data_IF_262163102178
#
_entry.id   IF_262163102178
#
_cell.length_a   1.000
_cell.length_b   1.000
_cell.length_c   1.000
_cell.angle_alpha   90.00
_cell.angle_beta   90.00
_cell.angle_gamma   90.00
#
_symmetry.space_group_name_H-M   'P 1'
#
loop_
_entity.id
_entity.type
_entity.pdbx_description
1 polymer ?
#
# COMPACT_ATOMS: atom_id res chain seq x y z
N UNK A 1 -6.32 -6.76 32.24
CA UNK A 1 -5.81 -7.57 30.93
C UNK A 1 -5.06 -6.82 30.15
N UNK A 2 -3.97 -7.61 29.26
CA UNK A 2 -3.70 -6.77 28.00
C UNK A 2 -4.18 -6.14 27.43
N UNK A 3 -3.95 -4.93 26.76
CA UNK A 3 -4.61 -4.29 25.70
C UNK A 3 -5.04 -4.86 24.54
N UNK A 4 -6.05 -4.97 23.63
CA UNK A 4 -6.40 -6.09 22.69
C UNK A 4 -5.49 -5.21 21.43
N UNK A 5 -4.67 -6.07 20.64
CA UNK A 5 -3.67 -5.31 19.66
C UNK A 5 -4.24 -4.97 18.03
N UNK A 6 -3.95 -3.86 18.24
CA UNK A 6 -4.35 -3.10 16.99
C UNK A 6 -3.67 -3.09 16.05
N UNK A 7 -4.84 -3.25 15.26
CA UNK A 7 -4.17 -4.35 13.33
C UNK A 7 -5.25 -2.92 12.01
N UNK A 8 -4.06 -2.43 11.83
CA UNK A 8 -4.65 -1.29 10.71
C UNK A 8 -4.88 -1.84 9.09
N UNK A 9 -5.88 -1.81 8.56
CA UNK A 9 -6.37 -2.83 7.63
C UNK A 9 -6.44 -1.30 6.51
N UNK A 10 -5.32 -1.83 5.39
CA UNK A 10 -4.82 -1.05 3.85
C UNK A 10 -5.30 -1.55 3.13
N UNK A 11 -5.89 -0.86 1.67
CA UNK A 11 -5.90 -0.76 0.65
C UNK A 11 -6.12 0.03 -0.25
N UNK A 12 -6.41 -0.30 -1.15
CA UNK A 12 -7.15 0.55 -2.44
C UNK A 12 -8.39 0.72 -2.22
N UNK A 13 -9.05 1.52 -2.37
CA UNK A 13 -10.51 2.09 -2.39
C UNK A 13 -11.32 1.40 -3.72
N UNK A 14 -11.62 -0.32 -3.15
CA UNK A 14 -11.96 -0.94 -4.55
C UNK A 14 -13.13 -2.08 -4.17
N UNK A 15 -13.99 -2.03 -4.71
CA UNK A 15 -15.30 -3.10 -4.54
C UNK A 15 -15.11 -4.41 -4.20
N UNK A 16 -14.38 -4.91 -5.08
CA UNK A 16 -13.93 -6.23 -5.06
C UNK A 16 -13.03 -6.38 -3.08
N UNK A 17 -12.13 -5.28 -2.62
CA UNK A 17 -11.40 -5.86 -1.88
C UNK A 17 -12.53 -5.19 -0.64
N UNK A 18 -13.65 -4.89 -0.83
CA UNK A 18 -14.69 -4.63 0.73
C UNK A 18 -15.12 -5.94 1.40
N UNK A 19 -15.51 -6.66 0.41
CA UNK A 19 -15.98 -7.85 1.54
C UNK A 19 -14.79 -8.70 2.23
N UNK A 20 -13.61 -8.43 1.72
CA UNK A 20 -12.88 -8.93 2.17
C UNK A 20 -12.20 -8.63 3.85
N UNK A 21 -12.04 -6.96 3.63
CA UNK A 21 -11.68 -6.01 4.56
C UNK A 21 -12.60 -6.14 5.83
N UNK A 22 -14.44 -6.41 5.36
CA UNK A 22 -14.98 -6.45 5.82
C UNK A 22 -15.33 -7.72 6.88
N UNK A 23 -15.27 -8.67 5.86
CA UNK A 23 -14.92 -10.18 6.90
C UNK A 23 -13.75 -10.05 7.44
N UNK A 24 -12.39 -10.34 7.70
CA UNK A 24 -11.26 -9.59 8.11
C UNK A 24 -11.15 -8.99 9.55
N UNK A 25 -12.03 -7.81 9.45
CA UNK A 25 -12.27 -7.09 10.57
C UNK A 25 -13.36 -7.20 11.47
N UNK A 26 -14.20 -8.28 11.09
CA UNK A 26 -15.01 -9.13 11.87
C UNK A 26 -14.54 -10.31 12.62
N UNK A 27 -14.00 -10.74 11.77
CA UNK A 27 -12.90 -12.16 12.32
C UNK A 27 -12.08 -11.62 13.35
N UNK A 28 -10.87 -10.52 13.32
CA UNK A 28 -10.02 -9.96 14.00
C UNK A 28 -11.10 -9.59 15.81
N UNK A 29 -12.30 -8.82 15.30
CA UNK A 29 -13.25 -8.70 16.20
C UNK A 29 -13.35 -9.73 17.18
N UNK A 30 -13.81 -10.73 16.87
CA UNK A 30 -14.16 -12.17 17.04
C UNK A 30 -12.68 -12.63 17.84
N UNK A 31 -11.69 -12.46 17.24
CA UNK A 31 -10.02 -13.10 18.30
C UNK A 31 -10.10 -11.88 19.33
N UNK A 32 -10.73 -10.98 19.53
CA UNK A 32 -10.50 -9.86 20.70
C UNK A 32 -9.41 -8.96 20.41
N UNK A 33 -9.52 -8.87 19.11
CA UNK A 33 -8.30 -7.92 18.50
C UNK A 33 -9.17 -6.53 18.07
N UNK A 34 -8.48 -5.40 17.73
CA UNK A 34 -9.03 -4.42 17.79
C UNK A 34 -8.44 -3.89 16.00
N UNK A 35 -9.35 -4.37 15.08
CA UNK A 35 -9.20 -3.52 13.93
C UNK A 35 -9.37 -2.18 13.77
N UNK A 36 -8.65 -1.23 13.01
CA UNK A 36 -8.56 0.19 12.54
C UNK A 36 -8.88 -0.06 10.75
N UNK A 37 -10.22 -0.04 10.36
CA UNK A 37 -10.28 0.52 8.84
C UNK A 37 -11.26 1.55 8.78
N UNK A 38 -10.59 2.54 7.76
CA UNK A 38 -10.94 3.43 7.39
C UNK A 38 -12.55 3.89 7.33
N UNK A 39 -13.34 2.96 6.78
CA UNK A 39 -14.73 2.69 6.13
C UNK A 39 -15.75 2.22 7.16
N UNK A 40 -15.22 1.85 8.49
CA UNK A 40 -15.84 1.72 10.16
C UNK A 40 -15.73 2.24 11.00
N UNK A 41 -14.52 2.39 10.94
CA UNK A 41 -13.44 2.60 12.64
C UNK A 41 -13.56 4.38 12.86
N UNK A 42 -12.79 4.72 11.74
CA UNK A 42 -12.43 6.17 11.77
C UNK A 42 -12.65 7.26 10.77
N UNK A 43 -13.35 6.93 9.98
CA UNK A 43 -13.66 7.74 8.90
C UNK A 43 -15.22 8.02 8.69
N UNK A 44 -15.64 9.14 7.99
CA UNK A 44 -14.94 9.36 6.41
C UNK A 44 -14.64 10.87 7.19
N UNK A 45 -13.31 11.08 6.28
CA UNK A 45 -12.90 12.67 6.30
C UNK A 45 -13.12 13.14 5.71
N UNK A 46 -12.90 14.64 5.46
CA UNK A 46 -12.86 15.45 4.12
C UNK A 46 -11.11 15.14 3.39
N UNK A 47 -11.10 15.47 2.29
CA UNK A 47 -10.21 14.71 1.20
C UNK A 47 -8.81 15.98 1.81
N UNK A 48 -8.83 17.01 2.84
CA UNK A 48 -7.82 17.68 2.98
C UNK A 48 -7.28 16.97 4.33
N UNK A 49 -8.09 16.20 4.93
CA UNK A 49 -7.75 16.08 6.39
C UNK A 49 -7.58 14.57 6.29
N UNK A 50 -7.39 13.67 5.22
CA UNK A 50 -8.18 11.97 5.39
C UNK A 50 -6.13 11.56 5.27
N UNK A 51 -5.49 11.99 4.78
CA UNK A 51 -4.18 11.32 4.27
C UNK A 51 -3.39 11.91 6.08
N UNK A 52 -3.37 12.78 6.71
CA UNK A 52 -2.39 12.94 8.32
C UNK A 52 -3.74 12.05 8.90
N UNK A 53 -4.84 11.69 8.49
CA UNK A 53 -5.71 11.57 9.77
C UNK A 53 -5.40 9.60 9.50
N UNK A 54 -5.68 9.17 8.50
CA UNK A 54 -4.95 7.69 8.32
C UNK A 54 -3.39 7.54 8.71
N UNK A 55 -2.28 8.69 8.60
CA UNK A 55 -1.05 8.36 9.44
C UNK A 55 -1.44 8.24 10.53
N UNK A 56 -2.30 9.06 11.59
CA UNK A 56 -2.56 9.14 12.77
C UNK A 56 -2.48 7.51 13.35
N UNK A 57 -3.68 7.08 12.62
CA UNK A 57 -4.18 6.07 12.64
C UNK A 57 -2.88 4.51 12.64
N UNK A 58 -2.08 4.76 11.63
CA UNK A 58 -1.44 3.83 11.64
C UNK A 58 -0.18 3.66 12.26
N UNK A 59 0.21 5.19 12.91
CA UNK A 59 1.11 5.42 14.12
C UNK A 59 0.51 4.52 15.59
N UNK A 60 -0.94 4.64 15.87
CA UNK A 60 -1.78 4.14 16.77
C UNK A 60 -1.60 2.66 16.85
N UNK A 61 -0.94 1.90 15.52
CA UNK A 61 -1.67 0.19 15.67
C UNK A 61 -0.27 -0.27 15.78
N UNK A 62 -0.61 -1.62 16.57
CA UNK A 62 0.64 -2.45 16.56
C UNK A 62 0.41 -3.60 15.31
N UNK A 63 0.07 -3.74 14.21
CA UNK A 63 0.19 -4.30 13.02
C UNK A 63 -0.26 -3.54 11.72
N UNK A 64 0.20 -3.83 10.70
CA UNK A 64 -0.02 -3.19 9.21
C UNK A 64 -0.20 -4.04 8.37
N UNK A 65 -1.67 -4.12 8.09
CA UNK A 65 -2.14 -5.34 7.17
C UNK A 65 -2.15 -4.50 5.92
N UNK A 66 -1.87 -4.85 4.66
CA UNK A 66 -1.81 -4.70 3.49
C UNK A 66 -2.42 -5.39 2.04
N UNK A 67 -3.46 -5.18 1.63
CA UNK A 67 -4.03 -5.80 0.52
C UNK A 67 -3.27 -4.75 -0.82
N UNK A 68 -2.90 -5.67 -1.84
CA UNK A 68 -2.50 -5.16 -3.36
C UNK A 68 -2.88 -6.32 -4.20
N UNK A 69 -3.71 -5.24 -5.19
CA UNK A 69 -4.55 -5.55 -6.22
C UNK A 69 -4.32 -4.58 -7.55
N UNK A 70 -4.82 -4.60 -8.72
CA UNK A 70 -4.80 -3.95 -9.51
C UNK A 70 -5.39 -2.39 -9.93
N UNK A 71 -5.90 -2.09 -8.46
CA UNK A 71 -6.28 -0.61 -8.51
C UNK A 71 -5.05 -0.15 -7.52
N UNK A 72 -4.60 1.35 -8.26
CA UNK A 72 -3.70 1.87 -6.78
C UNK A 72 -5.01 2.85 -6.04
N UNK A 73 -4.39 3.29 -5.14
CA UNK A 73 -4.99 4.09 -3.94
C UNK A 73 -5.19 5.53 -4.54
N UNK A 74 -5.52 6.74 -4.03
CA UNK A 74 -5.79 7.83 -4.53
C UNK A 74 -4.73 8.60 -4.46
N UNK A 75 -4.06 9.60 -5.45
CA UNK A 75 -2.79 9.86 -5.68
C UNK A 75 -3.16 11.47 -5.18
N UNK A 76 -2.03 11.83 -3.96
CA UNK A 76 -2.01 13.06 -2.59
C UNK A 76 -0.91 13.69 -3.75
N UNK A 77 -1.25 14.88 -4.25
CA UNK A 77 -0.24 15.49 -5.17
C UNK A 77 0.96 16.44 -4.07
N UNK A 78 0.42 16.54 -2.73
CA UNK A 78 1.12 17.01 -1.87
C UNK A 78 2.05 15.92 -1.39
N UNK A 79 2.20 14.92 -1.22
CA UNK A 79 3.18 13.79 -0.67
C UNK A 79 3.40 13.25 -1.72
N UNK A 80 3.32 12.79 -2.96
CA UNK A 80 3.57 12.75 -4.30
C UNK A 80 3.31 11.15 -4.38
N UNK A 81 2.59 10.75 -3.18
CA UNK A 81 1.83 8.73 -3.28
C UNK A 81 0.93 9.13 -3.33
N UNK A 82 0.33 7.30 -3.42
CA UNK A 82 -0.65 7.06 -3.16
C UNK A 82 -1.15 6.71 -1.40
N UNK A 83 -2.37 7.28 -1.26
CA UNK A 83 -2.48 7.16 0.73
C UNK A 83 -2.27 5.60 0.95
N UNK A 84 -2.60 4.96 0.46
CA UNK A 84 -1.86 3.40 0.34
C UNK A 84 -0.16 3.42 0.77
N UNK A 85 0.55 3.96 0.28
CA UNK A 85 1.52 4.42 0.08
C UNK A 85 2.37 4.81 1.13
N UNK A 86 1.59 6.00 1.40
CA UNK A 86 1.85 7.24 2.54
C UNK A 86 1.53 6.15 3.93
N UNK A 87 0.64 5.40 4.12
CA UNK A 87 0.43 4.59 5.15
C UNK A 87 1.27 3.18 5.36
N UNK A 88 2.03 2.77 4.57
CA UNK A 88 2.90 1.88 4.32
C UNK A 88 3.84 2.29 4.48
N UNK A 89 4.51 3.70 4.27
CA UNK A 89 5.70 4.33 4.31
C UNK A 89 6.13 4.48 5.97
N UNK A 90 4.26 5.02 6.38
CA UNK A 90 4.37 5.42 7.67
C UNK A 90 4.72 4.10 9.11
N UNK A 91 4.01 3.11 8.46
CA UNK A 91 3.78 1.55 8.84
C UNK A 91 5.44 1.56 9.21
N UNK A 92 6.11 1.42 8.00
CA UNK A 92 8.07 1.23 8.32
C UNK A 92 8.42 1.97 8.77
N UNK A 93 8.50 3.46 9.22
CA UNK A 93 9.03 4.41 9.75
C UNK A 93 8.36 4.27 11.40
N UNK A 94 7.78 3.90 11.68
CA UNK A 94 6.99 3.15 12.81
C UNK A 94 7.62 1.86 13.52
N UNK A 95 7.76 1.38 13.23
CA UNK A 95 8.77 -0.13 13.38
C UNK A 95 7.14 -0.73 13.44
N UNK A 96 5.76 -0.98 12.91
CA UNK A 96 5.03 -1.46 12.77
C UNK A 96 5.32 -3.39 12.44
N UNK A 97 4.98 -4.17 12.68
CA UNK A 97 4.45 -5.57 12.44
C UNK A 97 3.87 -5.29 11.02
N UNK A 98 4.52 -5.27 9.84
CA UNK A 98 3.99 -5.49 8.72
C UNK A 98 3.39 -6.77 7.75
N UNK A 99 2.64 -7.03 7.18
CA UNK A 99 2.26 -8.09 6.76
C UNK A 99 1.23 -7.35 5.77
N UNK A 100 1.88 -8.00 4.52
CA UNK A 100 1.76 -8.02 2.73
C UNK A 100 0.70 -8.94 2.20
N UNK A 101 -0.46 -8.77 1.74
CA UNK A 101 -1.00 -10.05 0.72
C UNK A 101 -1.06 -9.28 -0.51
N UNK A 102 -0.79 -9.76 -1.47
CA UNK A 102 -1.05 -9.35 -2.89
C UNK A 102 -1.39 -10.32 -3.85
N UNK A 103 -2.08 -9.97 -4.51
CA UNK A 103 -2.79 -11.06 -5.72
C UNK A 103 -1.87 -11.88 -6.34
N UNK A 104 -1.90 -12.91 -6.56
CA UNK A 104 -0.84 -14.00 -7.33
C UNK A 104 -0.71 -13.56 -8.81
N UNK A 105 -1.84 -12.99 -9.28
CA UNK A 105 -1.47 -12.80 -10.77
C UNK A 105 -0.56 -11.31 -10.86
N UNK A 106 -0.78 -10.15 -9.77
CA UNK A 106 -0.09 -9.30 -9.68
C UNK A 106 1.51 -9.46 -9.06
N UNK A 107 1.70 -10.56 -7.82
CA UNK A 107 2.76 -10.81 -7.74
C UNK A 107 3.84 -11.37 -8.84
N UNK A 108 3.25 -12.04 -9.72
CA UNK A 108 3.55 -13.04 -11.03
C UNK A 108 4.13 -11.81 -11.94
N UNK A 109 3.20 -10.87 -12.40
CA UNK A 109 3.34 -10.03 -13.33
C UNK A 109 4.67 -9.02 -12.81
N UNK A 110 4.47 -8.79 -11.57
CA UNK A 110 5.92 -8.01 -11.16
C UNK A 110 7.31 -8.69 -10.80
N UNK A 111 7.12 -9.85 -10.44
CA UNK A 111 8.55 -10.70 -10.52
C UNK A 111 9.03 -11.24 -11.69
N UNK A 112 8.28 -11.78 -12.46
CA UNK A 112 8.73 -12.73 -13.66
C UNK A 112 8.73 -11.91 -14.91
N UNK A 113 8.03 -10.27 -14.95
CA UNK A 113 8.10 -9.69 -16.35
C UNK A 113 8.33 -8.25 -15.75
N UNK A 114 7.74 -7.59 -14.78
CA UNK A 114 8.04 -6.25 -15.05
C UNK A 114 9.33 -6.15 -13.99
N UNK A 115 9.42 -6.82 -13.15
CA UNK A 115 10.41 -6.22 -12.41
C UNK A 115 12.40 -6.84 -13.07
N UNK A 116 11.70 -7.55 -13.94
CA UNK A 116 13.20 -7.77 -15.10
C UNK A 116 13.52 -6.54 -15.97
N UNK A 117 12.50 -5.43 -16.64
CA UNK A 117 12.35 -4.63 -17.70
C UNK A 117 13.02 -3.26 -16.45
N UNK A 118 12.07 -3.25 -15.13
CA UNK A 118 12.44 -2.45 -14.48
C UNK A 118 14.15 -2.33 -14.16
N UNK A 119 14.78 -3.56 -13.46
CA UNK A 119 16.09 -3.50 -13.46
C UNK A 119 17.21 -3.03 -14.69
N UNK A 120 16.61 -3.65 -15.76
CA UNK A 120 17.46 -3.61 -17.22
C UNK A 120 17.40 -1.91 -17.21
N UNK A 121 15.88 -0.82 -17.28
CA UNK A 121 16.02 0.12 -17.11
C UNK A 121 17.16 1.25 -16.44
N UNK A 122 16.78 0.71 -14.90
CA UNK A 122 17.82 1.21 -13.87
C UNK A 122 19.33 1.25 -14.03
N UNK A 123 19.44 0.25 -14.63
CA UNK A 123 20.96 0.07 -15.03
C UNK A 123 21.32 0.39 -16.13
N UNK A 124 20.73 0.91 -17.97
CA UNK A 124 21.08 2.05 -18.26
C UNK A 124 21.24 3.17 -17.58
N UNK A 125 19.85 3.72 -16.93
CA UNK A 125 19.91 4.87 -15.80
C UNK A 125 21.61 5.11 -15.50
N UNK A 126 21.53 3.87 -14.92
CA UNK A 126 22.74 4.15 -13.74
C UNK A 126 24.14 4.64 -14.81
N UNK A 127 24.05 3.78 -15.73
CA UNK A 127 25.30 3.95 -17.08
C UNK A 127 25.18 5.08 -17.46
N UNK A 128 24.12 6.18 -18.29
CA UNK A 128 23.79 7.34 -18.42
C UNK A 128 24.62 8.62 -17.41
N UNK A 129 23.71 8.40 -16.36
CA UNK A 129 23.74 9.34 -15.48
C UNK A 129 24.57 9.55 -14.16
N UNK A 130 25.20 8.18 -13.83
CA UNK A 130 25.59 8.08 -13.01
C UNK A 130 25.30 7.54 -11.45
N UNK A 131 23.98 7.90 -11.58
CA UNK A 131 23.25 7.70 -10.40
C UNK A 131 22.07 6.75 -10.38
N UNK A 132 21.16 6.14 -9.49
CA UNK A 132 19.85 5.64 -9.49
C UNK A 132 18.86 6.81 -9.83
N UNK A 133 17.50 6.91 -10.16
CA UNK A 133 16.15 7.47 -10.07
C UNK A 133 16.06 8.43 -8.66
N UNK A 134 15.52 9.64 -8.63
CA UNK A 134 15.42 9.87 -6.80
C UNK A 134 13.63 9.58 -7.38
N UNK A 135 13.50 8.80 -7.95
CA UNK A 135 12.14 8.97 -8.05
C UNK A 135 11.45 7.44 -9.34
N UNK A 136 10.80 6.32 -9.33
CA UNK A 136 10.85 5.56 -10.18
C UNK A 136 9.52 5.70 -11.26
N UNK A 137 8.83 6.66 -10.67
CA UNK A 137 7.41 6.57 -11.76
C UNK A 137 7.59 6.37 -12.92
N UNK A 138 8.88 7.08 -13.02
CA UNK A 138 9.24 7.26 -14.86
C UNK A 138 8.89 6.26 -15.69
N UNK A 139 10.24 5.80 -14.97
CA UNK A 139 10.72 4.10 -15.04
C UNK A 139 9.78 2.80 -15.38
N UNK A 140 8.93 2.86 -14.30
CA UNK A 140 7.78 2.01 -13.87
C UNK A 140 6.86 2.87 -14.91
N UNK A 141 6.11 3.60 -15.64
CA UNK A 141 5.27 3.91 -16.19
C UNK A 141 6.24 3.32 -17.98
N UNK A 142 6.91 4.02 -18.19
CA UNK A 142 7.76 3.51 -19.13
C UNK A 142 7.77 1.78 -19.36
N UNK A 143 8.06 0.88 -18.41
CA UNK A 143 8.55 -0.68 -18.05
C UNK A 143 7.19 -0.71 -18.45
N UNK A 144 5.71 -0.45 -18.25
CA UNK A 144 4.42 -0.86 -18.32
C UNK A 144 3.86 -0.58 -19.90
N UNK A 145 4.70 0.69 -20.44
CA UNK A 145 4.25 0.96 -21.87
C UNK A 145 5.01 0.05 -23.05
N UNK A 146 6.48 -0.42 -21.90
CA UNK A 146 6.71 -1.94 -22.78
C UNK A 146 6.30 -3.03 -22.95
N UNK A 147 5.40 -3.26 -21.78
CA UNK A 147 5.33 -4.79 -21.47
C UNK A 147 4.35 -5.46 -23.07
N UNK A 148 4.42 -6.50 -23.11
CA UNK A 148 4.08 -6.95 -24.67
C UNK A 148 2.35 -7.16 -24.33
N UNK A 149 1.99 -7.74 -23.34
CA UNK A 149 0.67 -7.87 -23.06
C UNK A 149 -0.33 -6.42 -22.12
N UNK A 150 -0.03 -5.91 -22.73
CA UNK A 150 -1.00 -4.22 -22.39
C UNK A 150 -2.31 -4.08 -22.85
#
# INVERSE_FOLDING_TARGET
>A
MPEPTKIFISSAAQDRLRPLRENLHRLLMEMEHRPLMYEKDFGPWPPEQLVENCLKYVEMSDIFLLFISDKAGNYSQYYKATITHCEFQKAYQCNKYIIVFVEDYIYDLFWYEIRLIIGEMLKSYKETFGTIPVNYFKIEKEAWEKHPKK
#
